data_IF_560655333887
#
_entry.id   IF_560655333887
#
_cell.length_a   1.000
_cell.length_b   1.000
_cell.length_c   1.000
_cell.angle_alpha   90.00
_cell.angle_beta   90.00
_cell.angle_gamma   90.00
#
_symmetry.space_group_name_H-M   'P 1'
#
loop_
_entity.id
_entity.type
_entity.pdbx_description
1 polymer ?
#
# COMPACT_ATOMS: atom_id res chain seq x y z
N UNK A 1 23.66 -12.26 9.19
CA UNK A 1 24.37 -12.23 7.55
C UNK A 1 23.05 -12.18 6.64
N UNK A 2 21.95 -11.77 7.31
CA UNK A 2 20.68 -11.23 6.18
C UNK A 2 21.07 -9.74 5.93
N UNK A 3 21.62 -9.12 6.63
CA UNK A 3 21.82 -7.79 6.10
C UNK A 3 23.05 -7.41 5.50
N UNK A 4 23.82 -8.27 4.54
CA UNK A 4 24.18 -8.05 3.15
C UNK A 4 23.16 -8.88 2.01
N UNK A 5 22.10 -8.93 2.24
CA UNK A 5 21.31 -10.20 1.54
C UNK A 5 20.32 -9.03 1.62
N UNK A 6 19.86 -8.66 2.37
CA UNK A 6 19.04 -7.18 2.51
C UNK A 6 19.75 -5.97 1.59
N UNK A 7 20.89 -5.75 1.96
CA UNK A 7 21.25 -4.69 1.39
C UNK A 7 21.94 -4.89 -0.36
N UNK A 8 22.00 -6.39 -0.93
CA UNK A 8 21.82 -6.74 -2.37
C UNK A 8 20.93 -6.55 -2.58
N UNK A 9 19.70 -7.55 -2.32
CA UNK A 9 18.39 -6.77 -2.93
C UNK A 9 18.24 -5.73 -3.13
N UNK A 10 17.98 -4.52 -1.54
CA UNK A 10 17.89 -2.93 -2.11
C UNK A 10 18.51 -2.36 -3.10
N UNK A 11 19.76 -3.21 -3.49
CA UNK A 11 21.12 -2.44 -4.13
C UNK A 11 20.46 -3.31 -5.50
N UNK A 12 19.76 -4.67 -5.99
CA UNK A 12 19.07 -5.01 -6.94
C UNK A 12 17.95 -3.83 -7.87
N UNK A 13 17.53 -3.25 -6.49
CA UNK A 13 16.09 -2.63 -6.82
C UNK A 13 16.84 -1.20 -7.37
N UNK A 14 17.60 -1.24 -8.21
CA UNK A 14 18.16 -0.04 -9.47
C UNK A 14 17.59 1.02 -9.51
N UNK A 15 17.44 1.83 -8.49
CA UNK A 15 17.37 3.43 -8.48
C UNK A 15 17.53 3.82 -6.95
N UNK A 16 16.86 3.67 -5.65
CA UNK A 16 17.37 4.06 -4.64
C UNK A 16 18.53 4.11 -4.34
N UNK A 17 19.08 2.95 -4.20
CA UNK A 17 20.51 2.07 -2.93
C UNK A 17 21.89 2.88 -3.73
N UNK A 18 22.31 3.61 -5.57
CA UNK A 18 22.98 4.05 -5.65
C UNK A 18 23.47 5.30 -5.01
N UNK A 19 22.47 6.33 -4.52
CA UNK A 19 22.55 7.02 -3.83
C UNK A 19 22.85 7.35 -2.74
N UNK A 20 22.77 6.32 -1.72
CA UNK A 20 23.11 5.91 -0.07
C UNK A 20 24.22 4.85 -0.29
N UNK A 21 25.28 5.19 0.40
CA UNK A 21 25.99 3.71 1.12
C UNK A 21 25.49 2.72 1.86
N UNK A 22 25.89 1.76 1.91
CA UNK A 22 25.13 0.71 2.22
C UNK A 22 24.91 0.78 3.95
N UNK A 23 25.46 1.93 4.95
CA UNK A 23 25.19 1.83 6.05
C UNK A 23 24.47 2.82 6.29
N UNK A 24 24.20 3.92 5.26
CA UNK A 24 23.05 5.12 5.16
C UNK A 24 21.45 4.07 5.03
N UNK A 25 21.79 2.86 3.82
CA UNK A 25 20.45 2.64 3.67
C UNK A 25 20.12 1.65 5.15
N UNK A 26 21.14 1.03 5.62
CA UNK A 26 20.75 0.15 6.66
C UNK A 26 20.44 0.84 8.11
N UNK A 27 20.81 2.23 8.03
CA UNK A 27 20.03 2.58 9.41
C UNK A 27 18.95 3.78 8.69
N UNK A 28 18.39 3.53 7.77
CA UNK A 28 17.38 4.20 7.40
C UNK A 28 16.44 3.43 7.61
N UNK A 29 16.98 1.99 6.98
CA UNK A 29 15.75 0.87 7.57
C UNK A 29 15.61 0.58 9.15
N UNK A 30 17.16 0.94 9.64
CA UNK A 30 16.48 0.74 10.92
C UNK A 30 15.27 1.43 12.01
N UNK A 31 14.86 2.82 11.32
CA UNK A 31 14.28 4.08 11.82
C UNK A 31 13.10 4.05 10.71
N UNK A 32 12.84 3.78 10.21
CA UNK A 32 11.47 3.34 9.13
C UNK A 32 11.11 1.70 9.06
N UNK A 33 11.71 0.88 9.40
CA UNK A 33 11.24 -0.49 9.13
C UNK A 33 11.40 -0.62 7.33
N UNK A 34 11.02 -1.75 7.05
CA UNK A 34 10.90 -2.54 5.50
C UNK A 34 10.22 -3.24 5.49
N UNK A 35 9.07 -3.15 4.48
CA UNK A 35 7.99 -4.31 4.24
C UNK A 35 9.15 -5.10 2.49
N UNK A 36 8.43 -6.50 2.59
CA UNK A 36 9.38 -7.31 1.34
C UNK A 36 7.88 -8.14 0.43
N UNK A 37 7.49 -7.58 -0.24
CA UNK A 37 6.61 -8.42 -1.13
C UNK A 37 6.89 -9.52 -1.96
N UNK A 38 6.04 -10.19 -2.30
CA UNK A 38 6.30 -11.31 -3.89
C UNK A 38 5.86 -10.19 -5.13
N UNK A 39 6.84 -10.47 -6.06
CA UNK A 39 6.69 -10.10 -7.12
C UNK A 39 6.32 -11.13 -7.93
N UNK A 40 4.79 -11.26 -7.89
CA UNK A 40 3.99 -12.25 -9.24
C UNK A 40 4.17 -11.64 -10.67
N UNK A 41 5.07 -10.94 -11.21
CA UNK A 41 4.43 -10.38 -12.60
C UNK A 41 6.14 -10.36 -12.90
N UNK A 42 6.80 -9.83 -14.01
CA UNK A 42 7.54 -9.36 -15.31
C UNK A 42 8.72 -10.13 -15.12
N UNK A 43 8.03 -11.53 -15.48
CA UNK A 43 9.05 -12.96 -15.63
C UNK A 43 8.28 -13.98 -16.03
N UNK A 44 8.89 -14.36 -16.79
CA UNK A 44 8.67 -15.50 -18.46
C UNK A 44 7.67 -16.90 -18.02
N UNK A 45 7.49 -17.14 -16.41
CA UNK A 45 6.05 -17.83 -15.85
C UNK A 45 5.30 -17.08 -15.94
N UNK A 46 4.88 -15.46 -15.64
CA UNK A 46 3.96 -14.75 -15.94
C UNK A 46 3.34 -15.02 -17.07
N UNK A 47 4.04 -15.05 -18.18
CA UNK A 47 3.08 -14.64 -19.58
C UNK A 47 2.57 -15.20 -20.41
N UNK A 48 2.26 -16.47 -19.63
CA UNK A 48 0.88 -17.23 -19.74
C UNK A 48 -0.68 -16.68 -19.57
N UNK A 49 -0.61 -15.51 -18.59
CA UNK A 49 -1.19 -14.49 -18.14
C UNK A 49 -1.77 -15.41 -16.48
N UNK A 50 -1.18 -16.27 -15.81
CA UNK A 50 -1.49 -17.42 -14.65
C UNK A 50 -0.33 -17.57 -13.54
N UNK A 51 -0.23 -16.97 -12.48
CA UNK A 51 1.07 -17.86 -11.59
C UNK A 51 0.48 -18.56 -10.36
N UNK A 52 -0.15 -18.18 -9.55
CA UNK A 52 -0.42 -19.36 -8.19
C UNK A 52 -2.09 -19.50 -8.82
N UNK A 53 -2.45 -18.89 -9.82
CA UNK A 53 -4.20 -19.37 -10.51
C UNK A 53 -3.52 -20.56 -11.61
N UNK A 54 -2.23 -20.75 -11.75
CA UNK A 54 -1.88 -21.22 -13.12
C UNK A 54 -2.34 -22.77 -13.28
N UNK A 55 -2.90 -23.75 -14.68
CA UNK A 55 -3.41 -24.37 -14.74
C UNK A 55 -2.00 -25.66 -14.66
N UNK A 56 -1.15 -24.94 -14.76
CA UNK A 56 0.57 -25.59 -14.97
C UNK A 56 0.78 -25.90 -13.56
N UNK A 57 0.74 -26.80 -12.87
CA UNK A 57 1.28 -27.51 -11.53
C UNK A 57 3.05 -27.02 -11.65
N UNK A 58 3.71 -26.74 -12.23
CA UNK A 58 5.14 -26.86 -11.92
C UNK A 58 5.15 -24.80 -11.94
N UNK A 59 4.39 -24.29 -12.95
CA UNK A 59 4.18 -22.78 -12.50
C UNK A 59 3.74 -22.52 -11.23
N UNK A 60 2.83 -23.11 -10.63
CA UNK A 60 2.12 -22.78 -9.73
C UNK A 60 3.44 -22.95 -8.58
N UNK A 61 3.66 -24.11 -8.35
CA UNK A 61 4.81 -24.44 -7.54
C UNK A 61 6.11 -23.32 -7.49
N UNK A 62 6.15 -23.09 -8.49
CA UNK A 62 7.47 -22.04 -8.71
C UNK A 62 7.17 -20.62 -8.17
N UNK A 63 5.95 -20.41 -8.04
CA UNK A 63 5.20 -19.07 -7.51
C UNK A 63 5.23 -19.30 -6.15
N UNK A 64 4.42 -20.70 -5.54
CA UNK A 64 4.44 -20.71 -3.96
C UNK A 64 5.78 -20.82 -3.33
N UNK A 65 7.01 -21.48 -4.12
CA UNK A 65 8.50 -21.31 -3.51
C UNK A 65 8.81 -19.77 -3.27
N UNK A 66 8.34 -18.95 -4.48
CA UNK A 66 8.92 -17.48 -4.56
C UNK A 66 7.87 -16.86 -3.43
N UNK A 67 6.76 -16.61 -3.24
CA UNK A 67 5.76 -16.13 -1.96
C UNK A 67 6.59 -16.86 -0.60
N UNK A 68 6.90 -18.15 -0.56
CA UNK A 68 7.28 -18.78 0.75
C UNK A 68 8.77 -18.10 1.06
N UNK A 69 9.72 -18.04 -0.07
CA UNK A 69 10.80 -17.54 0.05
C UNK A 69 10.84 -15.72 0.58
N UNK A 70 9.75 -14.78 -0.17
CA UNK A 70 9.31 -13.17 -0.17
C UNK A 70 9.11 -13.39 1.82
N UNK A 71 8.28 -14.09 2.19
CA UNK A 71 7.29 -14.36 3.72
C UNK A 71 8.73 -14.35 4.41
N UNK A 72 9.45 -15.31 4.02
CA UNK A 72 10.78 -15.66 5.30
C UNK A 72 11.44 -14.69 5.37
N UNK A 73 12.11 -13.80 4.36
CA UNK A 73 12.67 -12.93 4.00
C UNK A 73 12.20 -11.58 5.22
N UNK A 74 10.87 -11.33 4.73
CA UNK A 74 9.86 -10.20 5.85
C UNK A 74 9.90 -10.58 7.03
N UNK A 75 9.56 -11.99 7.45
CA UNK A 75 10.02 -12.04 8.64
C UNK A 75 11.47 -11.91 9.36
N UNK A 76 12.46 -12.07 8.76
CA UNK A 76 13.94 -12.28 9.25
C UNK A 76 14.13 -10.44 9.20
N UNK A 77 13.62 -9.57 8.36
CA UNK A 77 13.54 -7.98 8.48
C UNK A 77 12.93 -7.85 9.73
N UNK A 78 11.60 -7.98 9.92
CA UNK A 78 11.11 -7.61 10.98
C UNK A 78 11.36 -8.37 12.34
N UNK A 79 12.10 -9.23 12.32
CA UNK A 79 12.83 -10.09 13.65
C UNK A 79 13.90 -8.94 13.96
N UNK A 80 14.57 -8.66 12.61
CA UNK A 80 15.94 -7.56 12.71
C UNK A 80 15.81 -6.31 13.27
N UNK A 81 14.78 -5.80 12.55
CA UNK A 81 14.13 -4.15 12.64
C UNK A 81 13.82 -4.31 13.97
N UNK A 82 12.85 -5.04 15.10
CA UNK A 82 11.87 -4.68 16.06
C UNK A 82 10.76 -4.52 15.97
N UNK A 83 10.25 -4.67 14.62
CA UNK A 83 8.75 -4.22 13.81
C UNK A 83 8.55 -5.24 12.83
N UNK A 84 7.01 -5.23 13.06
CA UNK A 84 6.69 -6.46 12.16
C UNK A 84 6.73 -5.98 10.74
N UNK A 85 7.31 -6.64 9.63
CA UNK A 85 6.86 -6.53 8.10
C UNK A 85 5.72 -6.83 7.64
N UNK A 86 5.57 -6.37 6.08
CA UNK A 86 4.27 -6.27 5.64
C UNK A 86 4.73 -7.27 4.10
N UNK A 87 4.04 -8.03 4.30
CA UNK A 87 4.10 -8.76 3.15
C UNK A 87 2.77 -8.77 2.03
N UNK A 88 3.01 -8.47 0.98
CA UNK A 88 1.15 -8.36 0.35
C UNK A 88 1.74 -8.88 -0.67
N UNK A 89 0.58 -10.01 -0.97
CA UNK A 89 0.12 -11.08 -1.94
C UNK A 89 -0.71 -10.31 -3.22
N UNK A 90 -0.15 -10.07 -3.88
CA UNK A 90 -0.80 -9.70 -5.26
C UNK A 90 -0.38 -10.33 -6.35
N UNK A 91 -1.37 -10.88 -7.48
CA UNK A 91 -1.57 -11.28 -8.80
C UNK A 91 -1.61 -11.02 -9.55
N UNK A 92 -1.51 -11.11 -11.08
CA UNK A 92 -1.94 -10.26 -12.58
C UNK A 92 -2.83 -11.28 -12.78
N UNK A 93 -3.21 -12.81 -12.33
CA UNK A 93 -4.17 -13.53 -13.00
C UNK A 93 -5.57 -13.22 -13.96
N UNK A 94 -5.52 -13.77 -14.61
CA UNK A 94 -6.77 -13.58 -15.61
C UNK A 94 -6.74 -13.64 -16.59
N UNK A 95 -8.29 -13.35 -17.59
CA UNK A 95 -8.29 -13.79 -18.78
C UNK A 95 -8.83 -12.08 -19.32
N UNK A 96 -8.14 -12.19 -20.52
CA UNK A 96 -8.52 -10.82 -21.65
C UNK A 96 -9.99 -11.62 -22.01
N UNK A 97 -10.83 -12.48 -22.25
CA UNK A 97 -12.08 -12.92 -22.88
C UNK A 97 -12.96 -13.88 -22.01
N UNK A 98 -14.04 -13.78 -22.16
CA UNK A 98 -14.92 -14.67 -21.03
C UNK A 98 -14.54 -15.95 -20.73
N UNK A 99 -13.98 -16.53 -19.67
CA UNK A 99 -13.27 -18.11 -19.54
C UNK A 99 -14.92 -18.68 -19.25
N UNK A 100 -14.33 -20.01 -20.13
CA UNK A 100 -15.61 -21.13 -19.24
C UNK A 100 -16.03 -21.29 -18.22
N UNK A 101 -14.38 -21.15 -17.28
CA UNK A 101 -14.94 -21.50 -16.09
C UNK A 101 -14.24 -20.87 -15.15
N UNK A 102 -15.04 -20.05 -14.20
CA UNK A 102 -14.84 -19.35 -13.01
C UNK A 102 -14.53 -19.56 -12.17
N UNK A 103 -14.78 -21.20 -11.67
CA UNK A 103 -14.35 -21.69 -10.41
C UNK A 103 -13.03 -22.38 -10.49
N UNK A 104 -12.52 -23.43 -11.40
CA UNK A 104 -11.07 -23.86 -11.04
C UNK A 104 -10.15 -22.69 -10.50
N UNK A 105 -10.06 -21.44 -11.49
CA UNK A 105 -8.65 -20.82 -11.11
C UNK A 105 -9.18 -19.96 -10.08
N UNK A 106 -9.80 -19.65 -8.88
CA UNK A 106 -9.98 -19.16 -7.20
C UNK A 106 -9.53 -20.50 -6.96
N UNK A 107 -10.19 -21.85 -6.97
CA UNK A 107 -9.46 -22.89 -6.51
C UNK A 107 -8.24 -23.01 -6.49
N UNK A 108 -7.50 -22.99 -7.39
CA UNK A 108 -5.99 -23.06 -7.26
C UNK A 108 -5.47 -21.82 -6.47
N UNK A 109 -5.72 -20.62 -6.85
CA UNK A 109 -5.84 -19.82 -5.95
C UNK A 109 -5.54 -20.28 -4.60
N UNK A 110 -6.62 -20.46 -3.84
CA UNK A 110 -6.90 -20.42 -2.70
C UNK A 110 -6.13 -21.76 -2.26
N UNK A 111 -5.71 -22.63 -2.97
CA UNK A 111 -4.97 -23.76 -2.29
C UNK A 111 -3.42 -23.49 -2.59
N UNK A 112 -3.16 -22.46 -3.29
CA UNK A 112 -1.86 -22.13 -3.15
C UNK A 112 -1.43 -21.23 -1.79
N UNK A 113 -2.30 -20.47 -1.64
CA UNK A 113 -2.30 -19.26 -1.00
C UNK A 113 -1.84 -20.56 0.31
N UNK A 114 -3.30 -21.03 0.78
CA UNK A 114 -3.24 -22.15 1.51
C UNK A 114 -1.49 -22.73 2.48
N UNK A 115 -0.93 -23.28 1.06
CA UNK A 115 0.18 -23.78 0.68
C UNK A 115 1.32 -22.83 1.63
N UNK A 116 1.15 -21.46 0.79
CA UNK A 116 1.97 -20.50 1.06
C UNK A 116 2.52 -20.07 2.61
N UNK A 117 0.94 -20.07 3.34
CA UNK A 117 0.45 -19.26 4.18
C UNK A 117 0.62 -20.37 5.55
N UNK A 118 0.99 -21.92 5.29
CA UNK A 118 1.14 -22.93 5.73
C UNK A 118 2.70 -22.93 7.30
N UNK A 119 3.38 -21.79 6.50
CA UNK A 119 4.07 -21.81 7.69
C UNK A 119 4.57 -20.40 8.43
N UNK A 120 4.39 -20.24 9.48
CA UNK A 120 4.24 -19.33 10.04
C UNK A 120 5.23 -18.27 10.35
N UNK A 121 5.29 -16.75 10.13
CA UNK A 121 5.86 -15.96 9.89
C UNK A 121 5.40 -14.87 11.40
N UNK A 122 6.50 -14.80 12.66
CA UNK A 122 5.63 -14.04 13.85
C UNK A 122 5.57 -12.94 13.63
N UNK A 123 7.31 -12.52 13.17
CA UNK A 123 7.71 -11.32 12.56
C UNK A 123 6.69 -10.54 11.52
N UNK A 124 6.07 -10.89 11.05
CA UNK A 124 5.44 -10.49 9.55
C UNK A 124 3.87 -10.42 9.76
N UNK A 125 3.33 -9.62 8.86
CA UNK A 125 1.77 -9.24 8.54
C UNK A 125 1.91 -9.54 7.26
N UNK A 126 0.68 -11.35 7.07
CA UNK A 126 0.44 -11.24 5.60
C UNK A 126 -0.87 -10.47 5.13
N UNK A 127 -0.34 -10.19 4.21
CA UNK A 127 -1.34 -9.40 3.23
C UNK A 127 -2.23 -10.10 1.93
N UNK A 128 -3.08 -10.02 1.60
CA UNK A 128 -3.56 -10.13 0.05
C UNK A 128 -4.37 -9.47 -0.26
N UNK A 129 -4.19 -8.72 -1.75
CA UNK A 129 -4.44 -8.13 -2.35
C UNK A 129 -5.48 -8.33 -3.97
N UNK A 130 -6.46 -7.42 -4.07
CA UNK A 130 -7.43 -7.83 -4.86
C UNK A 130 -7.11 -6.79 -6.54
N UNK A 131 -7.07 -7.43 -7.70
CA UNK A 131 -7.07 -7.28 -8.97
C UNK A 131 -8.41 -6.23 -9.47
N UNK A 132 -8.74 -5.48 -9.68
CA UNK A 132 -9.21 -5.20 -10.74
C UNK A 132 -8.72 -5.14 -12.44
N UNK A 133 -10.02 -5.25 -13.00
CA UNK A 133 -10.03 -5.80 -14.40
C UNK A 133 -8.68 -4.79 -15.25
N UNK A 134 -8.53 -5.17 -15.97
CA UNK A 134 -7.03 -4.58 -16.91
C UNK A 134 -6.78 -5.15 -17.76
N UNK A 135 -5.60 -4.91 -18.29
CA UNK A 135 -4.48 -5.25 -19.82
C UNK A 135 -4.19 -6.73 -19.29
N UNK A 136 -4.83 -7.50 -20.06
CA UNK A 136 -4.49 -9.11 -19.95
C UNK A 136 -5.62 -9.37 -19.28
N UNK A 137 -6.35 -8.90 -18.22
CA UNK A 137 -7.86 -9.40 -17.77
C UNK A 137 -8.96 -8.74 -17.55
N UNK A 138 -9.21 -8.23 -18.82
CA UNK A 138 -10.43 -7.06 -19.26
C UNK A 138 -11.78 -8.07 -18.98
N UNK A 139 -11.77 -8.89 -18.88
CA UNK A 139 -13.39 -10.20 -18.75
C UNK A 139 -13.46 -10.87 -17.72
N UNK A 140 -11.67 -11.28 -16.93
CA UNK A 140 -12.23 -12.01 -15.97
C UNK A 140 -10.70 -11.65 -14.76
N UNK A 141 -10.88 -11.51 -13.66
CA UNK A 141 -9.77 -11.79 -12.77
C UNK A 141 -9.83 -12.77 -11.65
N UNK A 142 -8.71 -13.19 -11.01
CA UNK A 142 -9.16 -14.29 -10.48
C UNK A 142 -9.10 -14.31 -9.04
N UNK A 143 -8.40 -12.90 -8.69
CA UNK A 143 -8.73 -12.44 -7.38
C UNK A 143 -9.48 -11.29 -7.48
N UNK A 144 -10.43 -11.54 -7.11
CA UNK A 144 -11.51 -10.45 -6.89
C UNK A 144 -11.47 -9.98 -5.80
N UNK A 145 -11.98 -8.57 -5.40
CA UNK A 145 -12.18 -8.61 -3.71
C UNK A 145 -13.05 -9.08 -3.14
N UNK A 146 -13.87 -9.96 -3.50
CA UNK A 146 -14.99 -10.91 -2.82
C UNK A 146 -13.79 -11.99 -2.41
N UNK A 147 -13.03 -12.69 -3.66
CA UNK A 147 -12.40 -13.67 -3.11
C UNK A 147 -11.19 -12.99 -1.89
N UNK A 148 -10.59 -12.38 -1.71
CA UNK A 148 -10.13 -12.05 -1.12
C UNK A 148 -10.20 -11.54 0.24
N UNK A 149 -11.36 -10.93 0.05
CA UNK A 149 -12.14 -10.67 1.51
C UNK A 149 -12.86 -11.60 2.54
N UNK A 150 -13.39 -12.61 1.63
CA UNK A 150 -13.55 -13.92 2.19
C UNK A 150 -12.44 -14.82 2.84
N UNK A 151 -11.22 -15.07 2.04
CA UNK A 151 -10.14 -15.40 2.36
C UNK A 151 -8.89 -15.02 3.41
N UNK A 152 -8.80 -13.61 3.67
CA UNK A 152 -8.45 -12.88 4.56
C UNK A 152 -9.75 -12.89 5.71
N UNK A 153 -10.82 -12.86 5.75
CA UNK A 153 -11.70 -13.52 7.29
C UNK A 153 -11.66 -15.04 7.24
N UNK A 154 -11.40 -15.84 6.45
CA UNK A 154 -11.09 -16.92 6.97
C UNK A 154 -9.78 -17.47 7.55
N UNK A 155 -8.92 -16.76 7.22
CA UNK A 155 -6.98 -16.64 7.76
C UNK A 155 -6.71 -16.21 8.65
N UNK A 156 -7.85 -14.97 9.05
CA UNK A 156 -7.58 -14.01 10.16
C UNK A 156 -6.04 -13.12 9.49
N UNK A 157 -6.21 -12.91 8.53
CA UNK A 157 -5.22 -12.25 8.51
C UNK A 157 -5.58 -10.60 7.36
N UNK A 158 -3.97 -9.82 6.96
CA UNK A 158 -4.59 -8.18 6.30
C UNK A 158 -5.22 -8.71 5.09
N UNK A 159 -6.14 -7.69 5.11
CA UNK A 159 -6.47 -7.44 3.19
C UNK A 159 -6.35 -6.09 3.21
N UNK A 160 -5.55 -5.92 1.74
CA UNK A 160 -5.15 -4.92 1.33
C UNK A 160 -6.35 -4.45 0.33
N UNK A 161 -6.10 -3.04 0.97
CA UNK A 161 -7.31 -2.23 0.12
C UNK A 161 -6.23 -0.96 -0.73
N UNK A 162 -6.35 -1.48 -2.30
CA UNK A 162 -5.48 -0.35 -3.18
C UNK A 162 -6.96 0.23 -3.42
N UNK A 163 -6.22 2.04 -3.50
CA UNK A 163 -7.34 3.28 -4.24
C UNK A 163 -7.50 2.75 -5.59
N UNK A 164 -6.63 2.53 -6.23
CA UNK A 164 -6.84 2.25 -7.64
C UNK A 164 -7.10 1.00 -8.43
N UNK A 165 -7.87 0.00 -7.35
CA UNK A 165 -8.55 -1.39 -7.28
C UNK A 165 -9.95 -1.50 -7.33
N UNK A 166 -10.64 -0.47 -7.41
CA UNK A 166 -11.83 -0.75 -7.19
C UNK A 166 -12.83 0.57 -8.35
N UNK A 167 -13.82 0.20 -8.48
CA UNK A 167 -14.99 0.82 -9.72
C UNK A 167 -14.73 2.08 -9.27
N UNK A 168 -14.80 3.48 -10.58
CA UNK A 168 -14.45 4.28 -10.22
C UNK A 168 -15.74 5.32 -9.15
N UNK A 169 -16.83 4.40 -9.02
CA UNK A 169 -17.65 5.08 -7.87
C UNK A 169 -17.77 4.52 -6.76
N UNK A 170 -16.48 3.63 -6.84
CA UNK A 170 -16.28 3.15 -5.07
C UNK A 170 -15.20 3.93 -4.36
N UNK A 171 -15.45 3.86 -3.09
CA UNK A 171 -13.92 4.56 -2.31
C UNK A 171 -13.50 3.57 -1.01
N UNK A 172 -12.37 3.30 -0.67
CA UNK A 172 -11.68 2.64 0.04
C UNK A 172 -12.18 3.61 1.46
N UNK A 173 -12.24 4.43 1.74
CA UNK A 173 -12.66 4.91 2.82
C UNK A 173 -14.12 4.45 3.70
N UNK A 174 -14.95 3.87 2.34
CA UNK A 174 -16.29 3.29 2.80
C UNK A 174 -16.13 1.57 3.14
N UNK A 175 -15.01 1.17 3.26
CA UNK A 175 -14.62 -0.12 3.12
C UNK A 175 -13.53 -0.36 4.66
N UNK A 176 -12.71 0.52 4.94
CA UNK A 176 -12.16 0.51 6.54
C UNK A 176 -12.87 -0.05 7.30
N UNK A 177 -14.10 0.52 8.35
CA UNK A 177 -14.34 0.41 9.22
C UNK A 177 -15.20 -0.87 9.21
N UNK A 178 -15.97 -0.98 7.98
CA UNK A 178 -17.04 -1.75 7.78
C UNK A 178 -15.41 -3.79 7.51
N UNK A 179 -14.55 -3.81 7.22
CA UNK A 179 -13.40 -4.94 6.75
C UNK A 179 -13.04 -5.14 8.60
N UNK A 180 -12.72 -4.24 9.03
CA UNK A 180 -11.92 -4.05 10.55
C UNK A 180 -13.16 -5.06 11.20
N UNK A 181 -14.54 -5.08 11.56
CA UNK A 181 -15.44 -5.81 12.48
C UNK A 181 -15.10 -6.82 11.91
N UNK A 182 -14.09 -7.90 10.83
CA UNK A 182 -14.28 -9.19 10.68
C UNK A 182 -12.76 -8.99 10.37
N UNK A 183 -11.63 -8.12 10.40
CA UNK A 183 -10.32 -8.84 10.24
C UNK A 183 -9.43 -8.08 10.99
N UNK A 184 -8.24 -8.58 11.73
CA UNK A 184 -7.46 -8.08 12.37
C UNK A 184 -6.91 -6.38 12.37
N UNK A 185 -6.34 -6.70 11.29
CA UNK A 185 -5.91 -5.66 10.63
C UNK A 185 -5.88 -5.45 8.83
N UNK A 186 -5.61 -4.26 8.13
CA UNK A 186 -5.84 -3.41 6.83
C UNK A 186 -3.88 -3.37 6.48
N UNK A 187 -3.90 -3.47 5.22
CA UNK A 187 -3.07 -2.74 4.30
C UNK A 187 -3.71 -1.64 3.01
N UNK A 188 -3.68 -0.46 3.92
CA UNK A 188 -3.58 0.32 2.02
C UNK A 188 -2.57 0.91 1.56
N UNK A 189 -2.64 0.41 0.30
CA UNK A 189 -2.20 1.25 -0.92
C UNK A 189 -2.81 2.20 -1.67
N UNK A 190 -2.13 3.60 -1.28
CA UNK A 190 -2.84 5.03 -1.50
C UNK A 190 -1.96 5.47 -2.79
N UNK A 191 -2.84 5.62 -3.51
CA UNK A 191 -2.24 6.14 -4.94
C UNK A 191 -3.47 7.12 -5.23
N UNK A 192 -3.37 7.32 -6.57
CA UNK A 192 -4.09 8.41 -7.72
C UNK A 192 -4.60 8.06 -8.57
N UNK A 193 -5.46 6.98 -8.76
CA UNK A 193 -6.20 6.87 -9.92
C UNK A 193 -7.01 7.93 -10.53
N UNK A 194 -6.59 8.16 -12.12
CA UNK A 194 -6.91 8.55 -13.07
C UNK A 194 -7.56 8.26 -13.72
N UNK A 195 -9.06 7.82 -13.83
CA UNK A 195 -10.05 7.02 -14.91
C UNK A 195 -9.48 6.03 -13.82
N UNK A 196 -9.00 5.28 -14.06
CA UNK A 196 -8.45 3.77 -13.98
C UNK A 196 -7.33 3.67 -13.06
N UNK A 197 -7.18 2.48 -12.26
CA UNK A 197 -6.15 1.93 -12.15
C UNK A 197 -4.55 2.36 -12.67
N UNK A 198 -4.06 3.68 -12.34
CA UNK A 198 -3.24 4.30 -13.44
C UNK A 198 -1.85 4.68 -12.22
N UNK A 199 -1.71 4.74 -11.61
CA UNK A 199 -0.57 4.90 -10.33
C UNK A 199 -0.39 5.82 -10.46
N UNK A 200 -0.77 7.12 -9.98
CA UNK A 200 -0.39 8.40 -10.44
C UNK A 200 0.11 8.87 -8.60
N UNK A 201 0.70 9.88 -8.35
CA UNK A 201 1.19 10.26 -6.96
C UNK A 201 -0.39 11.09 -6.01
N UNK A 202 0.01 10.36 -4.87
CA UNK A 202 -1.57 10.46 -4.20
C UNK A 202 -1.20 11.95 -3.61
N UNK A 203 -2.37 13.00 -3.92
CA UNK A 203 -2.42 14.27 -4.24
C UNK A 203 -3.55 14.05 -2.46
N UNK A 204 -3.39 15.52 -2.08
CA UNK A 204 -4.16 15.86 -0.71
C UNK A 204 -5.42 15.95 -1.89
N UNK A 205 -6.57 15.14 -1.99
CA UNK A 205 -7.87 15.09 -2.38
C UNK A 205 -9.07 14.69 -1.30
N UNK A 206 -10.04 14.84 -1.89
CA UNK A 206 -11.30 14.62 -0.50
C UNK A 206 -10.97 12.91 -0.63
N UNK A 207 -10.86 12.01 -1.45
CA UNK A 207 -10.95 10.48 -0.95
C UNK A 207 -9.31 10.21 0.08
N UNK A 208 -8.34 10.86 -0.26
CA UNK A 208 -7.12 10.88 0.89
C UNK A 208 -7.59 11.40 2.00
N UNK A 209 -8.47 12.55 2.10
CA UNK A 209 -8.85 12.96 3.48
C UNK A 209 -9.83 12.00 4.40
N UNK A 210 -10.75 11.70 3.34
CA UNK A 210 -11.49 10.61 3.64
C UNK A 210 -11.08 9.58 4.62
N UNK A 211 -10.47 8.83 3.80
CA UNK A 211 -9.45 7.73 4.25
C UNK A 211 -8.77 7.96 5.51
N UNK A 212 -8.19 9.32 5.92
CA UNK A 212 -7.27 9.35 7.00
C UNK A 212 -7.68 10.05 8.19
N UNK A 213 -9.36 10.48 8.00
CA UNK A 213 -10.36 10.95 8.89
C UNK A 213 -10.83 9.67 9.38
N UNK A 214 -11.18 8.69 8.33
CA UNK A 214 -11.60 7.24 8.93
C UNK A 214 -11.04 6.52 9.78
N UNK A 215 -9.36 6.65 9.42
CA UNK A 215 -8.37 5.82 10.37
C UNK A 215 -8.59 6.76 11.84
N UNK A 216 -8.50 7.89 11.62
CA UNK A 216 -8.04 8.98 13.32
C UNK A 216 -9.29 8.81 13.68
N UNK A 217 -10.65 9.41 13.18
CA UNK A 217 -12.11 8.70 13.90
C UNK A 217 -12.34 7.68 14.87
N UNK A 218 -11.76 6.79 14.30
CA UNK A 218 -11.95 5.69 14.88
C UNK A 218 -11.22 4.76 15.60
N UNK A 219 -9.73 5.28 16.01
CA UNK A 219 -8.67 4.99 16.62
C UNK A 219 -7.79 3.45 16.10
N UNK A 220 -7.67 3.83 14.50
CA UNK A 220 -7.65 2.42 13.78
C UNK A 220 -5.92 2.95 13.29
N UNK A 221 -5.21 3.77 13.85
CA UNK A 221 -3.37 3.54 13.62
C UNK A 221 -3.03 2.78 13.78
N UNK A 222 -3.10 2.33 14.43
CA UNK A 222 -3.08 0.50 14.89
C UNK A 222 -2.92 -0.86 14.31
N UNK A 223 -3.57 -0.63 13.41
CA UNK A 223 -4.74 -1.77 12.49
C UNK A 223 -4.58 -1.47 11.23
N UNK A 224 -4.09 -0.35 10.81
CA UNK A 224 -4.13 -0.15 9.45
C UNK A 224 -2.95 0.39 8.87
N UNK A 225 -2.18 -0.38 8.10
CA UNK A 225 -0.76 -0.19 7.69
C UNK A 225 -1.35 0.64 6.26
N UNK A 226 0.11 1.95 6.45
CA UNK A 226 -0.41 2.76 4.87
C UNK A 226 0.78 3.17 4.10
N UNK A 227 0.64 2.10 2.68
CA UNK A 227 1.74 1.80 1.59
C UNK A 227 1.56 3.20 1.02
N UNK A 228 2.68 2.91 0.38
CA UNK A 228 2.82 4.80 -0.83
C UNK A 228 2.72 3.66 -1.79
N UNK A 229 1.41 3.11 -2.86
CA UNK A 229 1.58 2.40 -4.04
C UNK A 229 1.33 3.22 -4.94
N UNK A 230 2.38 3.98 -6.37
CA UNK A 230 2.48 4.78 -6.82
C UNK A 230 3.66 4.14 -8.19
N UNK A 231 3.38 3.93 -9.42
CA UNK A 231 4.74 4.29 -10.13
C UNK A 231 4.84 5.21 -11.30
N UNK A 232 4.43 6.58 -11.03
CA UNK A 232 4.20 7.54 -11.88
C UNK A 232 5.78 7.85 -12.22
N UNK A 233 5.79 7.82 -13.40
CA UNK A 233 6.81 8.17 -14.19
C UNK A 233 7.28 9.52 -14.88
N UNK A 234 6.24 10.17 -14.99
CA UNK A 234 6.15 11.64 -15.42
C UNK A 234 6.62 12.46 -14.28
N UNK A 235 6.96 12.36 -13.29
CA UNK A 235 7.91 12.98 -12.30
C UNK A 235 9.15 12.87 -11.43
N UNK A 236 10.20 13.02 -11.10
CA UNK A 236 11.32 12.35 -10.10
C UNK A 236 10.60 11.36 -9.03
N UNK A 237 11.53 10.13 -8.68
CA UNK A 237 10.65 9.36 -8.02
C UNK A 237 11.06 10.04 -7.19
N UNK A 238 12.12 10.33 -6.47
CA UNK A 238 12.31 10.96 -4.84
C UNK A 238 11.02 11.98 -4.67
N UNK A 239 10.79 12.90 -5.59
CA UNK A 239 9.87 13.78 -5.47
C UNK A 239 8.04 13.15 -5.41
N UNK A 240 8.19 12.18 -6.26
CA UNK A 240 6.95 11.53 -6.08
C UNK A 240 6.68 11.01 -4.79
N UNK A 241 7.54 10.26 -4.10
CA UNK A 241 7.70 9.60 -2.76
C UNK A 241 7.36 10.84 -1.65
N UNK A 242 8.39 11.68 -1.67
CA UNK A 242 8.54 12.82 -0.97
C UNK A 242 6.78 13.56 -1.12
N UNK A 243 6.08 13.63 -1.78
CA UNK A 243 4.81 14.23 -2.12
C UNK A 243 4.09 13.50 -1.47
N UNK A 244 3.69 11.76 -2.06
CA UNK A 244 3.07 11.34 -1.07
C UNK A 244 2.98 11.11 0.31
N UNK A 245 3.81 10.81 0.68
CA UNK A 245 4.42 11.18 2.12
C UNK A 245 3.93 12.06 2.81
N UNK A 246 4.37 13.68 2.63
CA UNK A 246 3.64 14.57 3.07
C UNK A 246 2.55 14.98 2.68
N UNK A 247 1.60 14.49 1.75
CA UNK A 247 0.06 14.48 1.42
C UNK A 247 -0.62 13.33 2.86
N UNK A 248 0.09 12.65 2.90
CA UNK A 248 -0.61 10.95 3.53
C UNK A 248 -0.55 11.83 5.22
N UNK A 249 0.47 12.18 5.25
CA UNK A 249 1.02 12.59 6.91
C UNK A 249 -0.18 14.13 6.93
N UNK A 250 -0.23 14.96 6.13
CA UNK A 250 -0.96 16.07 6.31
C UNK A 250 -2.23 16.05 6.47
N UNK A 251 -3.05 14.88 5.71
CA UNK A 251 -4.31 14.19 5.54
C UNK A 251 -4.79 13.62 7.38
N UNK A 252 -3.88 13.06 7.47
CA UNK A 252 -4.05 12.40 9.30
C UNK A 252 -4.02 12.89 10.32
N UNK A 253 -2.57 14.33 10.16
CA UNK A 253 -3.18 15.93 10.74
C UNK A 253 -4.39 16.71 10.58
N UNK A 254 -4.89 16.41 9.25
CA UNK A 254 -6.34 16.93 9.16
C UNK A 254 -7.61 16.26 10.52
N UNK A 255 -7.21 14.97 9.76
CA UNK A 255 -8.16 14.19 10.59
C UNK A 255 -7.81 14.24 11.95
N UNK A 256 -6.88 13.92 12.45
CA UNK A 256 -6.39 14.37 14.25
C UNK A 256 -7.09 16.26 14.67
N UNK A 257 -7.42 17.20 14.04
CA UNK A 257 -8.03 18.69 14.06
C UNK A 257 -8.65 18.72 14.18
N UNK A 258 -9.62 17.70 13.20
CA UNK A 258 -11.10 17.73 12.97
C UNK A 258 -12.44 17.27 14.93
N UNK A 259 -13.19 18.43 14.76
CA UNK A 259 -14.25 18.13 16.04
C UNK A 259 -14.57 16.52 15.82
N UNK A 260 -14.17 15.40 15.71
CA UNK A 260 -15.05 14.34 15.70
C UNK A 260 -16.08 14.41 16.56
N UNK A 261 -15.66 14.46 17.90
CA UNK A 261 -17.00 14.30 19.00
C UNK A 261 -18.42 14.91 18.76
N UNK A 262 -18.00 16.66 18.18
CA UNK A 262 -19.38 17.62 17.39
C UNK A 262 -19.80 16.81 16.66
N UNK A 263 -18.90 16.27 15.45
CA UNK A 263 -19.70 15.87 14.60
C UNK A 263 -20.29 14.35 14.77
N UNK A 264 -20.23 13.65 15.54
CA UNK A 264 -20.97 12.62 15.50
C UNK A 264 -21.93 12.88 16.48
N UNK A 265 -21.94 14.17 17.37
CA UNK A 265 -23.17 14.43 18.38
C UNK A 265 -23.91 15.64 17.53
N UNK A 266 -23.73 16.42 16.71
CA UNK A 266 -24.74 17.03 15.73
C UNK A 266 -25.30 15.47 14.77
N UNK A 267 -24.95 14.40 14.21
CA UNK A 267 -24.97 13.55 13.25
C UNK A 267 -26.47 12.60 14.34
N UNK A 268 -25.63 12.70 15.09
CA UNK A 268 -26.74 11.25 16.28
C UNK A 268 -27.79 12.07 16.67
N UNK A 269 -27.88 13.41 16.54
CA UNK A 269 -29.23 14.59 16.62
C UNK A 269 -30.02 14.52 15.58
N UNK A 270 -29.69 14.14 14.46
CA UNK A 270 -29.82 14.53 12.96
C UNK A 270 -30.12 15.96 12.75
N UNK A 271 -28.80 16.61 13.49
CA UNK A 271 -28.83 17.85 12.72
C UNK A 271 -27.15 17.72 12.08
N UNK A 272 -27.78 17.85 10.50
CA UNK A 272 -26.97 17.00 9.47
C UNK A 272 -26.23 18.89 8.87
N UNK A 273 -26.69 19.71 9.25
CA UNK A 273 -26.51 20.96 9.01
C UNK A 273 -25.32 22.01 9.86
N UNK A 274 -25.75 21.68 11.11
CA UNK A 274 -24.72 21.73 11.98
C UNK A 274 -23.24 20.72 11.55
N UNK A 275 -23.31 19.09 11.63
CA UNK A 275 -22.46 18.66 11.27
C UNK A 275 -21.74 19.46 9.88
N UNK A 276 -22.36 19.62 8.83
CA UNK A 276 -21.54 20.03 7.12
C UNK A 276 -20.58 21.48 7.75
N UNK A 277 -21.44 22.61 7.93
CA UNK A 277 -20.77 23.72 8.49
C UNK A 277 -19.63 22.95 9.14
N UNK A 278 -19.72 22.24 10.40
CA UNK A 278 -18.56 22.19 11.00
C UNK A 278 -17.32 21.45 10.33
N UNK A 279 -17.73 20.48 9.43
CA UNK A 279 -16.86 19.85 8.17
C UNK A 279 -16.11 21.19 7.43
N UNK A 280 -16.49 22.09 6.91
CA UNK A 280 -16.15 23.02 5.93
C UNK A 280 -15.93 23.92 7.18
N UNK A 281 -15.54 24.34 7.93
CA UNK A 281 -15.04 25.40 8.87
C UNK A 281 -13.90 24.56 9.64
N UNK A 282 -13.56 23.02 9.28
CA UNK A 282 -12.42 22.63 9.47
C UNK A 282 -11.07 22.78 8.59
N UNK A 283 -11.76 22.55 6.93
CA UNK A 283 -11.26 23.04 6.02
C UNK A 283 -10.45 24.20 6.55
N UNK A 284 -10.55 24.93 6.52
CA UNK A 284 -10.05 26.46 6.89
C UNK A 284 -8.99 26.67 8.03
N UNK A 285 -9.23 25.48 9.17
CA UNK A 285 -7.93 25.58 10.24
C UNK A 285 -6.69 25.85 9.27
N UNK A 286 -5.65 26.37 11.06
CA UNK A 286 -4.68 26.41 10.06
C UNK A 286 -3.37 25.81 10.01
N UNK A 287 -3.48 24.50 9.24
CA UNK A 287 -3.02 22.89 9.46
C UNK A 287 -1.51 23.52 8.93
N UNK A 288 -1.85 24.22 7.83
CA UNK A 288 -0.23 24.56 7.18
C UNK A 288 0.67 25.30 8.05
N UNK A 289 0.20 25.87 9.35
CA UNK A 289 0.91 26.32 10.27
C UNK A 289 1.50 25.28 11.39
N UNK A 290 0.58 24.50 11.89
CA UNK A 290 1.00 22.93 12.71
C UNK A 290 1.60 22.49 11.79
N UNK A 291 1.85 22.02 10.75
CA UNK A 291 2.72 21.13 9.83
C UNK A 291 3.69 21.51 9.71
N UNK A 292 4.12 23.07 9.58
CA UNK A 292 5.33 23.45 9.20
C UNK A 292 6.13 23.61 11.15
N UNK A 293 5.33 23.85 12.00
CA UNK A 293 5.97 23.41 13.66
C UNK A 293 6.51 21.78 13.27
N UNK A 294 5.55 20.85 13.01
CA UNK A 294 5.91 19.59 12.92
C UNK A 294 7.12 19.77 12.26
N UNK A 295 7.11 19.66 10.68
CA UNK A 295 8.56 19.87 10.22
C UNK A 295 9.94 20.93 10.66
N UNK A 296 9.26 20.98 12.01
CA UNK A 296 10.41 22.09 12.27
C UNK A 296 11.15 21.25 14.21
N UNK A 297 10.45 20.69 14.11
CA UNK A 297 10.67 19.51 15.74
C UNK A 297 10.68 18.45 15.29
N UNK A 298 11.08 17.73 14.24
CA UNK A 298 10.97 16.53 13.32
C UNK A 298 12.43 17.16 12.11
N UNK A 299 12.89 17.88 12.28
CA UNK A 299 14.53 18.21 11.63
C UNK A 299 13.97 18.10 9.77
N UNK A 300 12.36 18.37 9.56
CA UNK A 300 12.41 17.66 8.18
C UNK A 300 11.99 19.34 7.48
N UNK A 301 12.63 19.47 5.97
CA UNK A 301 11.86 20.56 5.03
C UNK A 301 10.66 21.44 5.56
N UNK A 302 10.37 22.53 5.86
CA UNK A 302 9.31 23.30 5.70
C UNK A 302 9.08 23.68 4.08
N UNK A 303 7.77 23.64 3.77
CA UNK A 303 7.27 23.95 2.67
C UNK A 303 7.82 23.50 1.53
N UNK A 304 8.12 24.20 0.57
CA UNK A 304 8.96 23.19 -0.36
C UNK A 304 10.72 23.27 -0.47
N UNK A 305 11.16 23.61 0.81
CA UNK A 305 12.29 23.70 0.80
C UNK A 305 13.48 22.78 0.21
N UNK A 306 12.55 21.43 0.25
CA UNK A 306 13.10 19.61 0.12
C UNK A 306 13.18 19.90 -1.62
N UNK A 307 12.72 20.44 -2.47
CA UNK A 307 12.73 20.86 -3.96
C UNK A 307 14.61 20.95 -4.38
N UNK A 308 14.87 21.31 -3.74
CA UNK A 308 16.12 22.04 -3.86
C UNK A 308 17.84 20.61 -4.24
N UNK A 309 16.50 19.76 -3.07
CA UNK A 309 17.50 18.78 -2.38
C UNK A 309 17.43 17.70 -3.58
N UNK A 310 16.14 17.43 -4.09
CA UNK A 310 15.91 16.53 -5.07
C UNK A 310 16.46 17.13 -6.55
N UNK A 311 16.51 18.58 -6.92
CA UNK A 311 17.06 19.02 -7.86
C UNK A 311 18.44 19.03 -7.96
N UNK A 312 19.43 18.79 -6.79
CA UNK A 312 20.49 18.79 -6.79
C UNK A 312 20.78 17.18 -6.81
N UNK A 313 19.96 16.48 -6.75
CA UNK A 313 20.31 14.78 -6.49
C UNK A 313 20.24 14.68 -8.19
N UNK A 314 19.33 15.50 -9.06
CA UNK A 314 18.84 14.89 -10.22
C UNK A 314 20.04 15.45 -11.29
N UNK A 315 20.78 16.69 -10.59
CA UNK A 315 21.67 17.25 -11.59
C UNK A 315 23.32 16.30 -11.08
N UNK A 316 23.89 15.87 -9.89
CA UNK A 316 24.69 15.33 -9.42
C UNK A 316 24.66 13.50 -9.46
N UNK A 317 23.48 12.74 -9.70
CA UNK A 317 23.29 11.64 -9.70
C UNK A 317 22.69 10.96 -10.92
N UNK A 318 21.32 11.26 -11.25
CA UNK A 318 20.34 11.37 -12.27
C UNK A 318 20.57 11.38 -13.52
N UNK A 319 21.53 12.42 -13.43
CA UNK A 319 21.93 12.92 -15.01
C UNK A 319 23.40 12.21 -15.38
N UNK A 320 23.67 11.24 -14.75
CA UNK A 320 24.65 10.38 -15.07
C UNK A 320 24.75 8.94 -15.04
N UNK A 321 23.07 8.69 -15.36
CA UNK A 321 22.95 7.44 -15.47
C UNK A 321 22.39 7.17 -16.90
N UNK A 322 22.82 7.77 -17.67
CA UNK A 322 22.13 7.23 -19.05
C UNK A 322 22.91 5.92 -19.82
#
# INVERSE_FOLDING_TARGET
>A
EIEPMIISKIAEMKGICAAFSNDEVSELARHLGLDFNPSCFSHPLADAGFTLSSPDAAIRQFWIEHCQASRSIANDMGRQLGSKAVTNIWVPDGYKDTPADRLAPPQRLKAALDEILATPTPHNIDAVESKLFGIGSEAYVTGSHEFYLGYAIERQIALCLDAGHFHPTEVISEKISACLLYLPELLLHVSRGVRWDSDHVVTLNDELLAITREIVANNFEDRVHVGLDFFDASINRVAAWTIGVRNTLRGLLIGLLEPTAQLRKAELNGDYTTRLALQEEAKTMPVGAVWDEFCRRNDSPVGATWLSDVQHYEKAVLSKRN
#
